data_IF_370009374108
#
_entry.id   IF_370009374108
#
_cell.length_a   1.000
_cell.length_b   1.000
_cell.length_c   1.000
_cell.angle_alpha   90.00
_cell.angle_beta   90.00
_cell.angle_gamma   90.00
#
_symmetry.space_group_name_H-M   'P 1'
#
loop_
_entity.id
_entity.type
_entity.pdbx_description
1 polymer ?
#
# COMPACT_ATOMS: atom_id res chain seq x y z
N UNK A 1 -7.85 38.83 -60.32
CA UNK A 1 -7.79 37.64 -59.93
C UNK A 1 -6.85 37.25 -59.52
N UNK A 2 -5.30 37.44 -59.26
CA UNK A 2 -3.78 36.89 -58.94
C UNK A 2 -4.33 36.73 -57.42
N UNK A 3 -4.50 37.58 -56.11
CA UNK A 3 -4.58 37.34 -54.95
C UNK A 3 -5.93 36.11 -54.18
N UNK A 4 -6.86 35.98 -54.89
CA UNK A 4 -8.54 35.29 -54.52
C UNK A 4 -7.63 33.53 -55.02
N UNK A 5 -6.76 33.53 -55.99
CA UNK A 5 -6.42 32.25 -56.12
C UNK A 5 -5.69 31.58 -54.80
N UNK A 6 -4.50 32.58 -54.18
CA UNK A 6 -3.82 32.57 -53.22
C UNK A 6 -3.95 32.02 -52.08
N UNK A 7 -4.62 32.43 -51.62
CA UNK A 7 -5.63 32.26 -50.59
C UNK A 7 -6.60 31.04 -50.58
N UNK A 8 -7.00 30.82 -51.41
CA UNK A 8 -7.65 29.61 -51.81
C UNK A 8 -6.83 28.59 -51.48
N UNK A 9 -5.28 28.35 -52.35
CA UNK A 9 -4.80 27.28 -51.94
C UNK A 9 -3.97 27.34 -50.54
N UNK A 10 -3.38 28.74 -50.25
CA UNK A 10 -3.15 28.42 -48.74
C UNK A 10 -4.34 27.56 -47.77
N UNK A 11 -5.54 28.37 -48.01
CA UNK A 11 -6.89 27.64 -46.91
C UNK A 11 -7.02 25.55 -47.17
N UNK A 12 -7.14 25.37 -48.28
CA UNK A 12 -6.74 23.87 -48.90
C UNK A 12 -5.65 23.23 -48.38
N UNK A 13 -4.57 23.95 -48.18
CA UNK A 13 -3.38 23.38 -47.72
C UNK A 13 -3.49 23.03 -46.32
N UNK A 14 -3.99 24.39 -45.28
CA UNK A 14 -4.17 24.53 -43.98
C UNK A 14 -4.98 23.05 -43.42
N UNK A 15 -6.51 23.23 -44.17
CA UNK A 15 -7.15 22.21 -44.23
C UNK A 15 -6.95 20.38 -44.22
N UNK A 16 -6.27 20.47 -45.52
CA UNK A 16 -5.62 18.78 -45.26
C UNK A 16 -4.39 19.15 -44.60
N UNK A 17 -3.70 19.31 -44.23
CA UNK A 17 -2.39 19.26 -42.80
C UNK A 17 -3.76 19.04 -41.90
N UNK A 18 -4.72 19.80 -41.33
CA UNK A 18 -5.42 19.07 -40.26
C UNK A 18 -6.34 17.60 -40.36
N UNK A 19 -6.85 17.46 -41.16
CA UNK A 19 -7.01 16.34 -42.07
C UNK A 19 -6.46 15.25 -41.82
N UNK A 20 -5.06 15.41 -42.64
CA UNK A 20 -3.83 14.29 -42.61
C UNK A 20 -3.39 14.26 -40.72
N UNK A 21 -3.44 14.97 -40.18
CA UNK A 21 -2.96 15.88 -38.55
C UNK A 21 -4.03 14.41 -37.55
N UNK A 22 -5.59 15.00 -37.79
CA UNK A 22 -6.28 14.30 -37.55
C UNK A 22 -6.63 13.07 -37.61
N UNK A 23 -6.39 12.57 -39.30
CA UNK A 23 -6.12 10.74 -39.70
C UNK A 23 -5.19 10.19 -38.73
N UNK A 24 -3.67 11.12 -38.89
CA UNK A 24 -2.67 9.84 -37.94
C UNK A 24 -3.30 9.88 -36.96
N UNK A 25 -3.57 10.99 -36.39
CA UNK A 25 -3.80 10.92 -34.45
C UNK A 25 -4.86 9.56 -34.50
N UNK A 26 -5.86 9.74 -35.08
CA UNK A 26 -7.37 8.89 -35.52
C UNK A 26 -6.74 6.96 -35.70
N UNK A 27 -5.44 6.93 -36.43
CA UNK A 27 -4.88 5.81 -36.93
C UNK A 27 -3.95 5.29 -36.09
N UNK A 28 -3.72 6.53 -35.11
CA UNK A 28 -1.92 5.80 -34.05
C UNK A 28 -3.32 5.68 -32.82
N UNK A 29 -4.30 6.08 -32.19
CA UNK A 29 -5.29 5.57 -31.41
C UNK A 29 -6.41 4.62 -31.65
N UNK A 30 -6.59 4.44 -33.04
CA UNK A 30 -6.99 3.06 -33.59
C UNK A 30 -6.36 1.96 -33.58
N UNK A 31 -5.00 2.37 -33.84
CA UNK A 31 -3.82 0.84 -33.76
C UNK A 31 -3.43 0.42 -32.41
N UNK A 32 -3.42 1.83 -31.12
CA UNK A 32 -3.22 1.35 -29.92
C UNK A 32 -4.05 0.37 -29.20
N UNK A 33 -5.32 0.55 -29.98
CA UNK A 33 -7.20 -0.15 -29.53
C UNK A 33 -6.64 -1.79 -29.90
N UNK A 34 -6.06 -1.75 -31.26
CA UNK A 34 -5.52 -3.32 -31.77
C UNK A 34 -4.65 -4.45 -31.23
N UNK A 35 -3.38 -3.22 -30.30
CA UNK A 35 -2.87 -4.27 -29.85
C UNK A 35 -2.71 -4.82 -29.00
N UNK A 36 -2.17 -5.77 -28.84
CA UNK A 36 -2.31 -6.65 -27.05
C UNK A 36 -1.84 -6.07 -26.07
N UNK A 37 -2.21 -5.04 -26.02
CA UNK A 37 -1.88 -4.21 -24.77
C UNK A 37 -1.75 -4.73 -22.97
N UNK A 38 -0.38 -5.21 -22.73
CA UNK A 38 -0.47 -5.59 -21.35
C UNK A 38 0.59 -4.31 -20.35
N UNK A 39 0.59 -4.80 -19.02
CA UNK A 39 1.33 -4.37 -18.15
C UNK A 39 2.85 -4.04 -18.60
N UNK A 40 3.26 -4.84 -19.41
CA UNK A 40 5.14 -4.59 -20.12
C UNK A 40 5.19 -3.83 -21.66
N UNK A 41 3.76 -2.98 -21.87
CA UNK A 41 3.73 -2.62 -23.03
C UNK A 41 4.92 -1.22 -23.19
N UNK A 42 5.34 -0.57 -23.81
CA UNK A 42 6.37 0.22 -23.78
C UNK A 42 5.65 1.39 -23.93
N UNK A 43 5.01 1.58 -23.38
CA UNK A 43 3.77 2.94 -23.16
C UNK A 43 4.35 4.03 -22.00
N UNK A 44 4.07 5.07 -21.96
CA UNK A 44 4.32 6.28 -20.63
C UNK A 44 2.87 5.75 -19.44
N UNK A 45 3.59 5.55 -18.23
CA UNK A 45 3.18 5.13 -17.49
C UNK A 45 1.57 5.45 -16.73
N UNK A 46 1.43 7.04 -17.63
CA UNK A 46 -0.45 7.71 -16.69
C UNK A 46 -1.19 7.20 -18.09
N UNK A 47 -0.32 7.16 -19.04
CA UNK A 47 -1.27 6.57 -20.48
C UNK A 47 -1.70 4.96 -20.58
N UNK A 48 -0.45 4.28 -20.14
CA UNK A 48 -0.76 2.90 -19.83
C UNK A 48 -1.63 2.26 -18.98
N UNK A 49 -1.72 2.69 -17.85
CA UNK A 49 -2.82 2.94 -16.84
C UNK A 49 -4.24 3.06 -16.80
N UNK A 50 -4.16 3.89 -17.98
CA UNK A 50 -5.81 4.73 -18.44
C UNK A 50 -5.62 3.19 -19.53
N UNK A 51 -5.41 3.23 -20.59
CA UNK A 51 -5.30 1.95 -21.63
C UNK A 51 -5.86 0.49 -20.83
N UNK A 52 -5.24 0.04 -19.60
CA UNK A 52 -5.23 -1.00 -19.06
C UNK A 52 -7.14 -0.98 -18.04
N UNK A 53 -6.83 -0.09 -17.56
CA UNK A 53 -8.20 0.14 -16.61
C UNK A 53 -9.44 0.11 -17.64
N UNK A 54 -9.18 0.79 -18.61
CA UNK A 54 -10.45 0.79 -19.75
C UNK A 54 -10.91 -0.34 -20.01
N UNK A 55 -9.78 -1.37 -20.30
CA UNK A 55 -9.96 -2.61 -20.85
C UNK A 55 -10.56 -3.61 -19.46
N UNK A 56 -10.51 -3.46 -18.33
CA UNK A 56 -11.15 -4.25 -17.25
C UNK A 56 -12.19 -4.22 -17.55
N UNK A 57 -12.91 -5.62 -16.83
CA UNK A 57 -13.70 -6.00 -16.37
C UNK A 57 -14.56 -4.98 -14.64
N UNK A 58 -15.47 -5.04 -14.49
CA UNK A 58 -16.03 -4.49 -13.40
C UNK A 58 -15.40 -5.30 -12.36
N UNK A 59 -15.26 -6.54 -12.77
CA UNK A 59 -14.71 -7.82 -11.72
C UNK A 59 -12.94 -7.76 -11.39
N UNK A 60 -12.39 -7.21 -12.50
CA UNK A 60 -10.78 -6.93 -12.58
C UNK A 60 -10.98 -5.92 -11.84
N UNK A 61 -11.23 -4.47 -11.76
CA UNK A 61 -11.39 -3.35 -11.49
C UNK A 61 -11.62 -3.18 -9.79
N UNK A 62 -12.38 -4.28 -9.39
CA UNK A 62 -12.99 -4.30 -8.20
C UNK A 62 -11.91 -5.11 -7.38
N UNK A 63 -11.43 -6.18 -7.86
CA UNK A 63 -10.03 -7.07 -7.14
C UNK A 63 -9.00 -6.71 -7.40
N UNK A 64 -8.68 -5.61 -8.33
CA UNK A 64 -7.56 -4.72 -8.33
C UNK A 64 -7.22 -3.83 -7.13
N UNK A 65 -8.30 -3.68 -6.33
CA UNK A 65 -8.27 -2.88 -4.76
C UNK A 65 -8.40 -3.75 -3.48
N UNK A 66 -8.21 -4.82 -4.06
CA UNK A 66 -8.40 -5.62 -2.83
C UNK A 66 -7.13 -6.66 -2.70
N UNK A 67 -6.46 -6.64 -1.46
CA UNK A 67 -5.64 -7.42 -0.75
C UNK A 67 -5.91 -8.49 -0.03
N UNK A 68 -5.51 -9.49 -0.40
CA UNK A 68 -6.04 -11.00 0.47
C UNK A 68 -4.72 -11.48 1.23
N UNK A 69 -4.35 -12.03 2.40
CA UNK A 69 -3.88 -12.77 3.06
C UNK A 69 -4.33 -14.43 2.75
N UNK A 70 -3.82 -15.50 3.25
CA UNK A 70 -3.95 -16.57 3.65
C UNK A 70 -3.55 -17.44 5.17
N UNK A 71 -4.37 -18.29 5.39
CA UNK A 71 -2.88 -19.35 6.29
C UNK A 71 -2.65 -20.52 6.20
N UNK A 72 -1.77 -20.54 6.62
CA UNK A 72 -0.85 -21.91 6.57
C UNK A 72 0.36 -21.63 5.71
N UNK A 73 1.24 -22.59 5.64
CA UNK A 73 2.57 -22.17 4.76
C UNK A 73 2.66 -21.68 3.61
N UNK A 74 1.49 -22.16 2.89
CA UNK A 74 1.47 -22.15 1.13
C UNK A 74 -0.20 -21.61 0.79
N UNK A 75 0.06 -20.69 -0.08
CA UNK A 75 -1.17 -20.24 -0.55
C UNK A 75 -2.18 -20.83 -0.80
N UNK A 76 -3.48 -21.05 -0.57
CA UNK A 76 -4.74 -21.74 -0.98
C UNK A 76 -5.67 -21.35 -1.99
N UNK A 77 -5.55 -23.16 -2.46
CA UNK A 77 -6.14 -22.84 -3.23
C UNK A 77 -7.50 -21.93 -3.97
N UNK A 78 -8.25 -21.61 -2.63
CA UNK A 78 -9.17 -20.25 -3.01
C UNK A 78 -8.45 -19.20 -3.60
N UNK A 79 -7.15 -18.59 -2.69
CA UNK A 79 -6.33 -17.03 -3.00
C UNK A 79 -5.65 -17.81 -4.60
N UNK A 80 -5.51 -18.78 -4.66
CA UNK A 80 -5.15 -18.80 -6.07
C UNK A 80 -6.06 -18.60 -7.53
N UNK A 81 -6.96 -18.93 -6.89
CA UNK A 81 -8.17 -18.83 -7.55
C UNK A 81 -8.56 -17.45 -8.05
N UNK A 82 -8.84 -16.71 -6.94
CA UNK A 82 -8.82 -15.18 -6.89
C UNK A 82 -7.68 -14.60 -7.88
N UNK A 83 -6.51 -14.99 -7.78
CA UNK A 83 -5.62 -14.28 -8.52
C UNK A 83 -5.78 -14.47 -10.19
N UNK A 84 -5.91 -15.85 -10.34
CA UNK A 84 -5.94 -16.18 -11.85
C UNK A 84 -7.96 -16.02 -12.30
N UNK A 85 -8.98 -16.15 -11.67
CA UNK A 85 -10.17 -16.12 -12.21
C UNK A 85 -10.73 -14.69 -11.78
N UNK A 86 -9.87 -13.63 -11.03
CA UNK A 86 -10.29 -12.11 -11.04
C UNK A 86 -9.60 -10.98 -10.85
N UNK A 87 -8.30 -11.24 -11.44
CA UNK A 87 -6.95 -11.03 -11.25
C UNK A 87 -7.42 -10.04 -9.85
N UNK A 88 -6.67 -10.56 -8.99
CA UNK A 88 -6.65 -10.06 -7.78
C UNK A 88 -5.10 -9.30 -7.53
N UNK A 89 -5.18 -7.95 -7.03
CA UNK A 89 -4.38 -7.25 -7.59
C UNK A 89 -3.77 -7.27 -6.53
N UNK A 90 -3.55 -7.74 -5.13
CA UNK A 90 -2.28 -7.62 -4.10
C UNK A 90 -2.39 -8.85 -2.90
N UNK A 91 -1.42 -9.07 -2.56
CA UNK A 91 -1.54 -10.39 -1.46
C UNK A 91 -0.71 -10.00 -0.41
N UNK A 92 -0.95 -10.74 0.98
CA UNK A 92 -0.61 -10.52 2.20
C UNK A 92 0.27 -11.62 2.62
N UNK A 93 1.51 -11.40 2.52
CA UNK A 93 1.76 -12.89 3.97
C UNK A 93 1.93 -12.40 5.48
N UNK A 94 1.42 -13.74 6.03
CA UNK A 94 1.48 -13.10 7.37
C UNK A 94 2.18 -14.14 8.36
N UNK A 95 2.26 -13.85 9.51
CA UNK A 95 3.06 -14.29 10.65
C UNK A 95 3.10 -15.91 10.85
N UNK A 96 2.04 -16.07 10.53
CA UNK A 96 1.15 -18.11 10.71
C UNK A 96 1.75 -18.82 8.91
N UNK A 97 2.70 -17.81 8.52
CA UNK A 97 3.01 -18.43 6.96
C UNK A 97 4.42 -19.07 6.63
N UNK A 98 5.28 -18.24 7.41
CA UNK A 98 6.81 -17.78 7.76
C UNK A 98 8.05 -18.61 8.45
N UNK A 99 7.57 -19.60 9.35
CA UNK A 99 8.75 -19.94 9.83
C UNK A 99 9.73 -20.63 8.85
N UNK A 100 9.29 -20.93 7.41
CA UNK A 100 10.45 -21.20 6.59
C UNK A 100 10.88 -20.43 5.35
N UNK A 101 11.85 -19.37 5.05
CA UNK A 101 11.74 -18.47 4.44
C UNK A 101 11.70 -18.81 3.15
N UNK A 102 12.57 -20.18 2.17
CA UNK A 102 11.91 -21.02 1.06
C UNK A 102 11.02 -21.30 0.84
N UNK A 103 9.78 -21.91 1.62
CA UNK A 103 7.99 -21.97 1.49
C UNK A 103 7.72 -20.31 1.14
N UNK A 104 7.98 -19.16 1.50
CA UNK A 104 7.55 -17.95 1.45
C UNK A 104 8.25 -17.70 0.13
N UNK A 105 9.19 -17.92 -0.20
CA UNK A 105 9.92 -17.25 -1.62
C UNK A 105 9.03 -18.50 -2.87
N UNK A 106 8.85 -19.76 -2.16
CA UNK A 106 8.20 -19.99 -3.06
C UNK A 106 6.51 -19.97 -3.51
N UNK A 107 6.16 -19.71 -2.52
CA UNK A 107 4.87 -19.51 -2.10
C UNK A 107 4.28 -17.35 -3.43
N UNK A 108 5.46 -16.93 -3.00
CA UNK A 108 5.33 -15.50 -3.55
C UNK A 108 6.01 -15.99 -5.09
N UNK A 109 6.49 -16.43 -5.73
CA UNK A 109 6.90 -17.24 -6.98
C UNK A 109 5.26 -17.39 -7.76
N UNK A 110 4.90 -18.71 -7.09
CA UNK A 110 3.63 -19.18 -7.16
C UNK A 110 2.60 -17.94 -8.05
N UNK A 111 2.11 -17.08 -6.91
CA UNK A 111 1.48 -15.86 -6.73
C UNK A 111 1.63 -14.88 -8.07
N UNK A 112 2.82 -14.80 -8.43
CA UNK A 112 3.41 -14.01 -9.52
C UNK A 112 3.35 -14.25 -11.11
N UNK A 113 3.85 -15.27 -10.64
CA UNK A 113 3.18 -16.62 -12.13
C UNK A 113 2.31 -16.62 -12.48
N UNK A 114 0.96 -16.97 -11.78
CA UNK A 114 -0.31 -16.88 -11.87
C UNK A 114 -0.97 -15.13 -12.63
N UNK A 115 -0.32 -14.36 -12.00
CA UNK A 115 -0.74 -12.75 -12.18
C UNK A 115 -0.34 -12.68 -13.35
N UNK A 116 0.94 -13.35 -14.44
CA UNK A 116 1.75 -12.81 -15.16
C UNK A 116 1.10 -14.34 -16.72
N UNK A 117 0.11 -15.04 -15.95
CA UNK A 117 -0.66 -15.51 -17.20
C UNK A 117 -2.14 -15.08 -17.27
N UNK A 118 -2.36 -14.10 -16.43
CA UNK A 118 -3.59 -13.40 -16.49
C UNK A 118 -3.43 -12.27 -17.93
N UNK A 119 -4.60 -12.37 -18.82
CA UNK A 119 -4.60 -11.17 -19.95
C UNK A 119 -3.75 -9.83 -19.70
N UNK A 120 -3.66 -9.19 -18.66
CA UNK A 120 -3.14 -7.76 -18.57
C UNK A 120 -1.84 -7.84 -17.93
N UNK A 121 -1.40 -9.39 -17.70
CA UNK A 121 0.11 -9.41 -16.98
C UNK A 121 0.61 -8.84 -15.94
N UNK A 122 -0.56 -7.93 -14.68
CA UNK A 122 -0.12 -6.94 -13.87
C UNK A 122 0.16 -7.71 -12.80
N UNK A 123 1.40 -7.10 -12.43
CA UNK A 123 1.56 -7.59 -10.81
C UNK A 123 1.02 -7.58 -9.78
N UNK A 124 1.58 -8.37 -8.83
CA UNK A 124 0.93 -8.18 -7.52
C UNK A 124 1.39 -7.35 -6.47
N UNK A 125 1.40 -6.47 -6.32
CA UNK A 125 1.95 -5.79 -4.67
C UNK A 125 1.96 -7.25 -3.86
N UNK A 126 2.93 -7.51 -3.27
CA UNK A 126 2.96 -8.23 -2.05
C UNK A 126 3.62 -7.92 -0.66
N UNK A 127 2.90 -7.79 0.04
CA UNK A 127 2.98 -7.16 1.51
C UNK A 127 2.72 -8.06 2.60
N UNK A 128 3.91 -7.38 3.68
CA UNK A 128 4.14 -7.94 5.34
C UNK A 128 4.10 -7.02 6.22
N UNK A 129 3.82 -7.55 7.50
CA UNK A 129 4.47 -6.43 8.15
C UNK A 129 5.54 -7.05 8.91
N UNK A 130 6.87 -6.64 8.34
CA UNK A 130 8.00 -6.65 9.34
C UNK A 130 8.38 -5.07 9.74
N UNK A 131 7.73 -4.90 11.08
CA UNK A 131 8.58 -3.35 11.45
C UNK A 131 9.90 -3.70 12.19
N UNK A 132 10.02 -5.18 12.66
CA UNK A 132 11.43 -5.35 13.76
C UNK A 132 10.92 -5.55 15.11
N UNK A 133 11.46 -6.08 15.85
CA UNK A 133 11.52 -6.26 17.31
C UNK A 133 10.18 -7.22 17.47
N UNK A 134 9.49 -6.51 18.27
CA UNK A 134 7.92 -7.08 18.57
C UNK A 134 7.43 -7.76 16.96
N UNK A 135 7.02 -7.25 16.31
CA UNK A 135 6.05 -7.17 14.92
C UNK A 135 6.84 -7.70 13.95
N UNK A 136 7.37 -9.06 13.79
CA UNK A 136 8.17 -9.70 12.19
C UNK A 136 6.98 -10.59 12.40
N UNK A 137 6.19 -10.32 10.86
CA UNK A 137 5.52 -11.81 10.54
C UNK A 137 6.41 -12.88 9.64
N UNK A 138 7.36 -12.58 9.37
CA UNK A 138 8.55 -13.21 8.82
C UNK A 138 9.35 -13.67 10.14
N UNK A 139 9.13 -14.73 10.33
CA UNK A 139 10.00 -14.97 11.91
C UNK A 139 11.18 -15.65 10.96
N UNK A 140 11.61 -17.26 10.88
CA UNK A 140 12.10 -17.46 9.98
C UNK A 140 13.54 -17.33 10.29
N UNK A 141 14.70 -17.77 9.51
CA UNK A 141 15.81 -17.19 9.56
C UNK A 141 16.42 -15.44 9.11
N UNK A 142 15.07 -14.72 9.75
CA UNK A 142 15.23 -13.61 9.43
C UNK A 142 16.01 -12.94 10.34
N UNK A 143 16.40 -11.50 10.41
CA UNK A 143 17.14 -11.19 11.53
C UNK A 143 16.38 -10.48 12.26
N UNK A 144 16.82 -11.19 13.75
CA UNK A 144 16.17 -10.48 15.19
C UNK A 144 16.76 -8.80 15.07
N UNK A 145 15.69 -8.06 15.31
CA UNK A 145 16.33 -6.56 15.23
C UNK A 145 15.62 -5.87 17.06
N UNK A 146 16.34 -4.86 17.15
CA UNK A 146 15.55 -3.98 18.35
C UNK A 146 14.31 -3.68 17.92
N UNK A 147 13.87 -3.54 17.48
CA UNK A 147 12.59 -2.80 17.29
C UNK A 147 12.71 -1.14 17.42
N UNK A 148 11.69 -0.41 17.14
CA UNK A 148 11.41 1.14 17.09
C UNK A 148 11.70 1.65 18.26
N UNK A 149 11.21 0.95 19.37
CA UNK A 149 11.33 1.79 20.78
C UNK A 149 13.23 2.07 21.04
N UNK A 150 13.63 0.89 20.52
CA UNK A 150 15.07 0.87 20.77
C UNK A 150 15.84 1.54 19.88
N UNK A 151 15.29 2.09 18.63
CA UNK A 151 15.58 3.14 17.04
C UNK A 151 15.75 4.70 17.96
N UNK A 152 13.93 4.20 18.50
CA UNK A 152 13.82 5.56 19.06
C UNK A 152 14.72 5.84 20.47
N UNK A 153 15.24 5.09 21.36
CA UNK A 153 16.08 5.54 22.59
C UNK A 153 17.72 5.73 21.93
N UNK A 154 17.59 5.25 21.14
CA UNK A 154 19.54 5.81 20.44
C UNK A 154 19.38 6.95 19.81
N UNK A 155 18.30 7.03 19.36
CA UNK A 155 18.05 8.51 18.60
C UNK A 155 18.67 8.63 17.39
N UNK A 156 19.51 7.73 16.68
CA UNK A 156 20.32 8.35 15.40
C UNK A 156 19.27 7.89 14.46
N UNK A 157 19.36 9.01 13.25
CA UNK A 157 18.52 8.87 11.89
C UNK A 157 19.25 7.73 11.46
N UNK A 158 20.32 7.76 11.30
CA UNK A 158 21.33 6.68 10.80
C UNK A 158 21.13 5.48 11.00
N UNK A 159 20.73 4.72 12.18
CA UNK A 159 20.13 3.73 12.67
C UNK A 159 19.12 3.57 12.06
N UNK A 160 17.66 4.32 11.83
CA UNK A 160 16.82 4.44 11.93
C UNK A 160 16.64 3.65 9.76
N UNK A 161 17.57 4.31 9.62
CA UNK A 161 17.62 4.26 8.04
C UNK A 161 18.26 2.79 7.57
N UNK A 162 19.19 2.64 8.47
CA UNK A 162 19.99 1.13 8.58
C UNK A 162 18.93 -0.23 8.35
N UNK A 163 18.60 0.00 9.85
CA UNK A 163 17.49 -1.08 10.51
C UNK A 163 16.07 -1.03 8.92
N UNK A 164 16.02 -0.42 8.93
CA UNK A 164 14.82 -0.06 7.40
C UNK A 164 15.33 -0.53 5.87
N UNK A 165 17.25 -0.13 5.92
CA UNK A 165 17.67 -0.58 4.78
C UNK A 165 17.32 -2.16 4.85
N UNK A 166 18.26 -2.74 6.12
CA UNK A 166 18.36 -4.51 5.99
C UNK A 166 17.09 -5.22 6.03
N UNK A 167 16.38 -4.97 6.65
CA UNK A 167 15.12 -5.24 7.20
C UNK A 167 14.20 -5.60 5.57
N UNK A 168 14.21 -4.60 4.58
CA UNK A 168 14.03 -4.43 3.52
C UNK A 168 14.70 -5.16 2.19
N UNK A 169 15.90 -5.51 2.71
CA UNK A 169 16.69 -6.37 1.65
C UNK A 169 16.60 -8.13 1.83
N UNK A 170 16.62 -8.14 3.20
CA UNK A 170 15.31 -9.26 3.62
C UNK A 170 14.33 -9.63 2.90
N UNK A 171 13.66 -8.54 2.56
CA UNK A 171 12.19 -8.94 2.23
C UNK A 171 12.09 -8.88 0.99
N UNK A 172 12.77 -8.29 -0.12
CA UNK A 172 13.61 -8.28 -1.32
C UNK A 172 13.78 -9.82 -1.96
N UNK A 173 14.92 -10.57 -0.83
CA UNK A 173 15.12 -11.75 -1.27
C UNK A 173 14.04 -12.73 -1.55
N UNK A 174 13.12 -12.17 -0.48
CA UNK A 174 11.78 -13.15 -0.96
C UNK A 174 11.07 -12.41 -1.50
N UNK A 175 10.86 -11.97 -2.48
CA UNK A 175 10.08 -11.37 -3.59
C UNK A 175 9.20 -10.70 -3.46
N UNK A 176 9.09 -10.12 -1.90
CA UNK A 176 7.99 -9.27 -0.83
C UNK A 176 8.45 -7.93 -1.44
N UNK A 177 7.72 -7.23 -2.17
CA UNK A 177 7.70 -5.32 -2.14
C UNK A 177 7.23 -4.59 -1.55
N UNK A 178 6.67 -4.67 -0.81
CA UNK A 178 5.91 -4.28 0.41
C UNK A 178 5.76 -4.21 1.50
N UNK A 179 6.36 -3.28 2.32
CA UNK A 179 6.41 -3.63 4.18
C UNK A 179 5.40 -2.20 4.60
N UNK A 180 4.46 -3.07 6.01
CA UNK A 180 3.55 -2.45 6.66
C UNK A 180 4.99 -1.63 7.89
N UNK A 181 5.27 -1.22 7.41
CA UNK A 181 6.52 -0.18 8.27
C UNK A 181 6.48 0.86 7.80
N UNK A 182 7.91 2.07 8.39
CA UNK A 182 7.20 1.72 9.82
C UNK A 182 5.98 2.19 10.79
N UNK A 183 5.80 1.68 11.54
CA UNK A 183 4.97 2.43 12.59
C UNK A 183 5.60 3.58 13.59
N UNK A 184 4.71 4.70 12.55
CA UNK A 184 5.07 6.15 13.37
C UNK A 184 3.73 6.93 14.28
N UNK A 185 3.12 6.10 14.85
CA UNK A 185 2.54 6.62 16.27
C UNK A 185 3.32 6.67 17.18
N UNK A 186 2.60 7.67 17.93
CA UNK A 186 3.34 8.36 19.35
C UNK A 186 2.88 7.22 20.66
N UNK A 187 4.24 7.44 21.32
CA UNK A 187 3.79 6.17 22.17
C UNK A 187 3.45 7.33 23.91
N UNK A 188 2.41 8.13 23.69
CA UNK A 188 1.71 9.00 24.67
C UNK A 188 1.46 8.80 25.64
N UNK A 189 0.15 7.62 25.20
CA UNK A 189 -0.41 7.33 26.34
C UNK A 189 0.68 5.75 27.00
N UNK A 190 1.03 5.96 28.58
CA UNK A 190 2.15 4.70 29.07
C UNK A 190 1.08 3.49 28.82
N UNK A 191 0.07 3.40 28.61
CA UNK A 191 -0.99 2.13 29.24
C UNK A 191 -1.32 1.37 27.91
N UNK A 192 -0.80 1.85 27.02
CA UNK A 192 -0.73 1.55 25.54
C UNK A 192 0.20 0.19 25.35
N UNK A 193 -0.54 -1.31 25.33
CA UNK A 193 -0.20 -2.64 24.99
C UNK A 193 0.34 -2.86 23.77
N UNK A 194 -0.48 -2.08 22.84
CA UNK A 194 -0.65 -2.26 21.69
C UNK A 194 0.51 -1.46 20.59
N UNK A 195 1.05 0.25 20.90
CA UNK A 195 1.84 0.15 20.62
C UNK A 195 3.55 0.70 21.15
N UNK A 196 3.42 0.49 22.63
CA UNK A 196 4.64 0.91 23.32
C UNK A 196 5.63 0.58 22.90
N UNK A 197 6.21 -0.91 22.33
CA UNK A 197 7.96 -1.40 21.58
C UNK A 197 7.66 -1.45 20.34
N UNK A 198 6.49 -0.32 19.55
CA UNK A 198 6.30 -0.67 18.14
C UNK A 198 6.61 1.00 17.56
N UNK A 199 6.38 1.82 18.57
CA UNK A 199 6.59 3.45 18.48
C UNK A 199 8.11 3.93 18.61
N UNK A 200 8.43 4.65 17.76
CA UNK A 200 9.76 5.38 18.43
C UNK A 200 10.30 5.89 19.61
N UNK A 201 8.94 6.14 20.07
CA UNK A 201 8.73 7.42 21.19
C UNK A 201 7.72 8.23 21.55
N UNK A 202 7.47 9.08 22.17
CA UNK A 202 6.80 9.89 22.23
C UNK A 202 6.86 11.48 21.92
N UNK A 203 7.68 12.04 21.38
CA UNK A 203 8.51 13.15 20.80
C UNK A 203 7.85 12.76 19.51
N UNK A 204 7.27 14.06 18.73
CA UNK A 204 6.47 13.84 17.45
C UNK A 204 7.54 14.06 16.62
N UNK A 205 8.27 15.11 16.63
CA UNK A 205 9.68 15.82 15.75
C UNK A 205 10.47 14.91 15.87
N UNK A 206 10.78 13.85 16.73
CA UNK A 206 11.92 12.79 16.43
C UNK A 206 11.13 11.52 15.71
N UNK A 207 10.31 11.14 16.33
CA UNK A 207 9.73 10.58 15.62
C UNK A 207 9.25 10.50 13.93
N UNK A 208 9.51 11.81 13.44
CA UNK A 208 9.00 12.16 12.10
C UNK A 208 10.52 11.83 11.57
N UNK A 209 11.52 12.31 12.47
CA UNK A 209 12.66 12.03 11.57
C UNK A 209 13.53 10.53 11.28
N UNK A 210 12.99 9.40 12.79
CA UNK A 210 13.52 8.55 12.16
C UNK A 210 12.49 7.29 11.15
N UNK A 211 11.17 7.70 11.74
CA UNK A 211 10.17 7.48 11.06
C UNK A 211 10.53 7.87 9.23
N UNK A 212 11.00 9.01 8.89
CA UNK A 212 11.28 9.53 7.43
C UNK A 212 12.54 8.70 7.00
N UNK A 213 13.60 8.34 8.12
CA UNK A 213 15.11 7.76 7.92
C UNK A 213 14.80 6.25 7.35
N UNK A 214 13.65 5.81 8.12
CA UNK A 214 13.32 4.27 8.34
C UNK A 214 12.87 4.01 6.66
N UNK A 215 12.17 4.84 6.44
CA UNK A 215 11.39 5.00 4.66
C UNK A 215 12.19 4.65 3.93
N UNK A 216 12.96 6.22 4.06
CA UNK A 216 14.07 6.11 2.72
C UNK A 216 15.33 4.69 3.01
N UNK A 217 15.49 4.03 3.99
CA UNK A 217 16.58 2.68 3.69
C UNK A 217 15.32 1.92 3.29
N UNK A 218 14.14 1.77 3.00
CA UNK A 218 13.34 0.91 2.77
C UNK A 218 13.40 0.69 1.50
N UNK A 219 13.37 2.58 0.75
CA UNK A 219 12.84 2.65 -0.78
C UNK A 219 14.23 2.37 -1.41
N UNK A 220 15.79 3.01 -0.69
CA UNK A 220 16.22 2.13 -1.59
C UNK A 220 16.85 1.05 -1.31
N UNK A 221 16.47 0.24 -0.55
CA UNK A 221 16.42 -1.57 -0.68
C UNK A 221 15.19 -2.04 -1.55
N UNK A 222 14.78 -0.78 -2.49
CA UNK A 222 13.67 -1.33 -3.41
C UNK A 222 12.01 -2.09 -3.03
N UNK A 223 12.11 -1.52 -1.57
CA UNK A 223 10.83 -1.70 -0.81
C UNK A 223 9.92 -0.65 -0.53
N UNK A 224 8.43 -0.94 -1.15
CA UNK A 224 7.97 0.05 -0.64
C UNK A 224 7.45 0.15 1.04
N UNK A 225 7.86 1.20 1.15
CA UNK A 225 7.46 1.74 2.90
C UNK A 225 5.96 1.60 2.83
N UNK A 226 5.30 1.76 4.35
CA UNK A 226 3.47 1.80 4.01
C UNK A 226 4.04 2.34 5.85
N UNK A 227 3.93 4.04 5.79
CA UNK A 227 3.74 4.55 7.33
C UNK A 227 2.33 4.48 7.98
N UNK A 228 2.35 3.77 9.24
CA UNK A 228 0.75 3.62 10.07
C UNK A 228 1.32 3.58 11.25
N UNK A 229 -0.09 4.29 12.07
CA UNK A 229 -2.11 3.89 11.47
C UNK A 229 -2.10 5.52 11.65
N UNK A 230 -2.59 5.69 10.30
CA UNK A 230 -3.19 6.82 10.03
C UNK A 230 -4.44 6.91 10.64
N UNK A 231 -4.83 8.59 11.69
CA UNK A 231 -4.01 9.34 12.05
C UNK A 231 -3.84 8.98 12.93
N UNK A 232 -2.94 8.31 13.62
CA UNK A 232 -2.11 8.28 15.04
C UNK A 232 -3.23 7.03 15.83
N UNK A 233 -2.52 6.26 16.32
CA UNK A 233 -3.15 4.94 17.25
C UNK A 233 -2.62 5.74 18.61
N UNK A 234 -1.64 6.11 19.24
CA UNK A 234 -0.62 6.03 19.89
C UNK A 234 -1.29 6.57 21.34
N UNK A 235 -2.43 7.26 21.40
CA UNK A 235 -3.28 7.57 22.15
C UNK A 235 -4.09 7.32 22.66
N UNK A 236 -4.02 5.34 22.65
CA UNK A 236 -4.77 4.75 23.50
C UNK A 236 -4.67 3.50 23.89
N UNK A 237 -5.54 3.21 25.11
CA UNK A 237 -4.58 1.72 25.69
C UNK A 237 -5.88 0.81 25.16
N UNK A 238 -6.89 0.91 24.02
CA UNK A 238 -7.87 -0.01 23.31
C UNK A 238 -6.89 -0.57 22.21
N UNK A 239 -7.20 -1.61 22.33
CA UNK A 239 -6.81 -2.49 21.16
C UNK A 239 -7.75 -2.99 19.70
N UNK A 240 -7.41 -2.30 18.62
CA UNK A 240 -8.23 -2.19 17.86
C UNK A 240 -8.86 -3.61 17.17
N UNK A 241 -7.66 -4.50 17.55
CA UNK A 241 -8.34 -6.35 17.10
C UNK A 241 -9.07 -6.65 17.82
N UNK A 242 -9.72 -6.21 19.06
CA UNK A 242 -11.19 -7.00 19.99
C UNK A 242 -12.26 -5.49 20.20
N UNK A 243 -11.85 -4.32 20.29
CA UNK A 243 -12.93 -2.94 19.50
C UNK A 243 -12.32 -1.73 18.66
N UNK A 244 -13.07 -1.06 18.95
CA UNK A 244 -12.54 0.13 17.75
C UNK A 244 -12.37 1.63 19.11
N UNK A 245 -10.61 1.40 18.52
CA UNK A 245 -10.23 2.84 19.89
C UNK A 245 -10.47 3.72 19.73
N UNK A 246 -10.63 4.57 20.76
CA UNK A 246 -11.24 6.06 20.91
C UNK A 246 -10.58 6.83 21.48
N UNK A 247 -9.77 7.94 20.33
CA UNK A 247 -9.06 8.82 20.92
C UNK A 247 -9.74 10.17 20.94
N UNK A 248 -9.46 10.82 22.34
CA UNK A 248 -10.65 11.50 22.72
C UNK A 248 -9.58 13.26 22.56
N UNK A 249 -9.24 13.37 21.64
CA UNK A 249 -8.38 14.52 21.63
C UNK A 249 -8.88 15.65 20.60
N UNK A 250 -8.62 16.90 20.85
CA UNK A 250 -8.98 17.76 20.08
C UNK A 250 -8.44 17.64 18.39
N UNK A 251 -9.04 18.39 17.37
CA UNK A 251 -8.32 18.77 16.34
C UNK A 251 -6.90 19.67 16.31
N UNK A 252 -7.13 20.57 16.76
CA UNK A 252 -5.99 20.94 17.34
C UNK A 252 -4.98 19.75 17.86
N UNK A 253 -5.01 19.21 18.92
CA UNK A 253 -3.80 18.21 19.32
C UNK A 253 -3.44 17.37 18.39
N UNK A 254 -4.31 16.42 17.95
CA UNK A 254 -4.27 15.81 16.08
C UNK A 254 -3.93 16.35 15.43
N UNK A 255 -3.56 17.84 15.41
CA UNK A 255 -3.20 18.31 13.69
C UNK A 255 -1.43 18.92 14.59
N UNK A 256 -1.17 19.04 15.43
CA UNK A 256 0.28 19.30 15.80
C UNK A 256 0.82 18.73 16.85
N UNK A 257 0.19 16.91 17.11
CA UNK A 257 1.17 16.36 17.47
C UNK A 257 0.99 15.01 16.79
N UNK A 258 -0.20 14.59 16.41
CA UNK A 258 -0.10 12.38 15.84
C UNK A 258 0.41 13.30 14.37
N UNK A 259 -0.45 14.34 13.93
CA UNK A 259 0.06 14.16 12.77
C UNK A 259 1.20 14.92 12.23
N UNK A 260 2.30 15.04 12.87
CA UNK A 260 3.44 15.77 12.94
C UNK A 260 4.55 14.89 11.96
N UNK A 261 4.11 13.22 12.31
CA UNK A 261 5.39 12.61 12.05
C UNK A 261 4.82 12.41 10.22
N UNK A 262 3.49 12.10 9.76
CA UNK A 262 2.55 12.42 8.66
C UNK A 262 3.32 13.43 7.99
N UNK A 263 2.78 14.43 8.38
CA UNK A 263 3.36 15.93 7.29
C UNK A 263 4.65 15.63 7.12
N UNK A 264 5.69 14.95 7.99
CA UNK A 264 6.90 14.87 7.39
C UNK A 264 6.99 14.02 6.24
N UNK A 265 6.46 12.78 6.39
CA UNK A 265 6.60 11.51 5.52
C UNK A 265 5.67 12.03 4.37
N UNK A 266 4.80 12.81 4.32
CA UNK A 266 3.85 13.18 3.02
C UNK A 266 4.76 14.12 2.21
N UNK A 267 5.69 15.38 2.96
CA UNK A 267 6.50 16.18 2.17
C UNK A 267 7.66 15.46 1.69
N UNK A 268 8.04 14.39 1.96
CA UNK A 268 9.45 13.31 1.21
C UNK A 268 8.65 12.44 0.23
N UNK A 269 7.27 12.56 0.23
CA UNK A 269 6.73 11.88 -0.54
C UNK A 269 6.52 10.17 -0.57
N UNK A 270 6.44 10.23 1.01
CA UNK A 270 6.37 8.51 1.42
C UNK A 270 5.30 7.81 0.43
N UNK A 271 5.43 6.86 -0.33
CA UNK A 271 4.49 5.82 -1.40
C UNK A 271 3.15 5.50 -0.80
N UNK A 272 3.27 4.79 0.56
CA UNK A 272 2.10 4.33 0.73
C UNK A 272 1.95 5.21 2.59
N UNK A 273 0.39 5.16 3.17
CA UNK A 273 -0.23 5.10 4.35
C UNK A 273 -1.01 3.96 4.76
N UNK A 274 -1.14 3.71 6.05
CA UNK A 274 -2.25 2.77 5.62
C UNK A 274 -3.25 3.12 7.44
N UNK A 275 -4.46 3.54 6.56
CA UNK A 275 -5.27 4.38 7.69
C UNK A 275 -5.98 3.07 8.55
N UNK A 276 -5.89 3.62 9.96
CA UNK A 276 -5.82 3.01 10.67
C UNK A 276 -7.76 2.39 11.58
N UNK A 277 -8.17 1.45 11.71
CA UNK A 277 -9.84 1.61 12.36
C UNK A 277 -9.54 2.72 13.98
N UNK A 278 -9.49 4.03 14.03
CA UNK A 278 -9.62 4.32 14.52
C UNK A 278 -10.61 5.58 15.26
N UNK A 279 -11.16 5.70 15.94
CA UNK A 279 -12.35 6.53 16.08
C UNK A 279 -12.06 7.94 16.81
N UNK A 280 -12.17 9.45 16.38
CA UNK A 280 -12.04 10.47 16.90
C UNK A 280 -13.15 11.53 17.48
N UNK A 281 -14.16 10.52 18.47
CA UNK A 281 -14.95 11.21 18.88
C UNK A 281 -14.97 13.06 19.13
N UNK A 282 -14.26 13.45 19.25
CA UNK A 282 -14.31 15.02 19.41
C UNK A 282 -14.07 15.59 18.01
N UNK A 283 -13.42 15.61 17.01
CA UNK A 283 -13.21 15.59 15.62
C UNK A 283 -14.51 15.60 15.15
N UNK A 284 -15.28 14.60 14.76
CA UNK A 284 -16.38 14.25 13.78
C UNK A 284 -17.51 13.98 14.31
N UNK A 285 -17.56 14.24 16.01
CA UNK A 285 -19.08 13.97 16.23
C UNK A 285 -19.59 12.51 16.40
N UNK A 286 -18.97 11.91 16.29
CA UNK A 286 -19.18 10.47 15.79
C UNK A 286 -18.37 9.29 16.07
N UNK A 287 -18.95 7.93 16.11
CA UNK A 287 -17.71 6.80 16.47
C UNK A 287 -17.66 6.55 15.21
N UNK A 288 -17.12 7.31 13.94
CA UNK A 288 -16.56 6.27 12.60
C UNK A 288 -15.32 6.42 12.59
N UNK A 289 -15.03 4.88 12.53
CA UNK A 289 -13.49 4.69 12.21
C UNK A 289 -13.06 5.23 11.21
N UNK A 290 -12.01 6.02 11.26
CA UNK A 290 -10.76 6.89 10.32
C UNK A 290 -10.62 6.19 8.92
N UNK A 291 -10.45 5.05 8.73
CA UNK A 291 -10.63 4.43 7.17
C UNK A 291 -11.71 4.20 7.23
N UNK A 292 -12.64 4.49 7.38
CA UNK A 292 -14.10 4.15 6.58
C UNK A 292 -14.85 5.83 6.74
N UNK A 293 -14.17 6.64 7.06
CA UNK A 293 -14.24 8.35 7.21
C UNK A 293 -13.86 8.85 5.52
N UNK A 294 -14.84 10.23 5.34
CA UNK A 294 -14.05 10.46 3.98
C UNK A 294 -14.01 11.97 4.62
N UNK A 295 -13.75 12.02 5.62
CA UNK A 295 -13.27 13.47 6.51
C UNK A 295 -12.07 13.26 6.72
N UNK A 296 -11.65 12.14 7.22
CA UNK A 296 -10.09 11.43 7.63
C UNK A 296 -9.26 11.37 6.67
N UNK A 297 -9.81 11.11 5.25
CA UNK A 297 -8.79 10.68 4.42
C UNK A 297 -9.66 11.26 2.64
N UNK A 298 -10.39 11.65 2.45
CA UNK A 298 -10.23 12.73 1.02
C UNK A 298 -10.05 14.17 1.65
N UNK A 299 -11.20 14.91 2.72
CA UNK A 299 -10.95 15.76 3.59
C UNK A 299 -9.38 16.64 3.97
N UNK A 300 -9.03 15.50 5.03
CA UNK A 300 -7.32 15.76 5.65
C UNK A 300 -6.56 15.11 5.04
N UNK A 301 -6.36 13.67 4.81
CA UNK A 301 -5.52 13.54 3.74
C UNK A 301 -4.96 13.96 3.00
N UNK A 302 -6.13 13.74 1.56
CA UNK A 302 -5.91 14.43 0.70
C UNK A 302 -5.86 15.71 0.34
N UNK A 303 -6.57 16.52 0.75
CA UNK A 303 -7.14 17.77 0.18
C UNK A 303 -6.13 18.74 1.10
N UNK A 304 -5.98 18.51 2.59
CA UNK A 304 -5.82 19.75 3.74
C UNK A 304 -4.12 19.17 3.67
N UNK A 305 -3.77 17.83 3.59
CA UNK A 305 -1.91 17.58 4.08
C UNK A 305 -1.72 17.10 2.35
N UNK A 306 -2.34 17.13 1.26
CA UNK A 306 -1.99 16.87 -0.21
C UNK A 306 -1.57 15.82 -0.05
N UNK A 307 -1.96 14.64 0.47
CA UNK A 307 -0.54 13.61 0.19
C UNK A 307 -1.33 12.74 -1.40
N UNK A 308 -0.47 12.14 -2.17
CA UNK A 308 -0.54 11.67 -3.08
C UNK A 308 -0.40 10.49 -3.23
N UNK A 309 -0.37 9.53 -2.35
CA UNK A 309 0.71 8.19 -2.41
C UNK A 309 -0.97 7.47 -2.56
N UNK A 310 -0.39 5.83 -2.18
CA UNK A 310 -1.22 4.79 -1.83
C UNK A 310 -1.75 4.75 -0.38
N UNK A 311 -3.09 5.06 -0.13
CA UNK A 311 -3.92 4.73 0.98
C UNK A 311 -4.54 3.59 0.94
N UNK A 312 -4.11 2.53 2.20
CA UNK A 312 -4.52 1.14 1.89
C UNK A 312 -5.07 1.18 3.80
N UNK A 313 -5.85 0.52 3.81
CA UNK A 313 -6.44 -0.19 5.09
C UNK A 313 -5.86 -0.70 5.75
N UNK A 314 -6.18 -0.84 7.74
CA UNK A 314 -5.65 -1.90 8.23
C UNK A 314 -6.59 -2.91 7.66
N UNK A 315 -6.38 -4.01 8.60
CA UNK A 315 -6.86 -5.52 8.43
C UNK A 315 -8.28 -5.59 8.64
N UNK A 316 -9.35 -5.48 7.88
CA UNK A 316 -10.83 -5.64 7.87
C UNK A 316 -11.56 -6.19 8.38
N UNK A 317 -10.09 -7.59 8.80
CA UNK A 317 -10.22 -8.60 10.05
C UNK A 317 -10.89 -8.25 11.04
N UNK A 318 -10.49 -7.34 11.45
CA UNK A 318 -10.36 -6.69 12.96
C UNK A 318 -11.39 -5.91 13.02
N UNK A 319 -12.17 -5.93 14.48
CA UNK A 319 -13.55 -5.72 15.23
C UNK A 319 -13.47 -4.21 14.53
N UNK A 320 -12.91 -3.52 15.12
CA UNK A 320 -12.70 -2.34 14.96
C UNK A 320 -13.67 -1.26 13.64
N UNK A 321 -13.77 -1.81 12.64
CA UNK A 321 -13.82 -1.81 10.96
C UNK A 321 -15.71 -1.83 11.31
N UNK A 322 -15.64 -3.07 11.16
CA UNK A 322 -16.69 -4.76 10.70
C UNK A 322 -17.79 -4.45 12.11
N UNK A 323 -17.80 -4.21 13.20
CA UNK A 323 -18.25 -3.77 14.40
C UNK A 323 -19.22 -2.20 13.95
N UNK A 324 -18.85 -1.33 13.46
CA UNK A 324 -19.42 -0.10 12.88
C UNK A 324 -19.77 -0.28 11.90
N UNK A 325 -19.57 -1.01 11.00
CA UNK A 325 -20.23 -1.08 10.11
C UNK A 325 -20.99 -1.76 9.42
N UNK A 326 -21.57 -3.10 10.44
CA UNK A 326 -22.26 -3.89 10.98
C UNK A 326 -22.46 -5.15 10.11
N UNK A 327 -21.12 -5.25 9.12
CA UNK A 327 -20.95 -6.25 8.33
C UNK A 327 -19.83 -6.28 7.69
N UNK A 328 -18.77 -7.44 7.34
CA UNK A 328 -17.78 -6.61 6.72
C UNK A 328 -17.90 -6.34 5.25
N UNK A 329 -18.99 -6.70 4.21
CA UNK A 329 -19.52 -6.26 2.85
C UNK A 329 -19.78 -4.83 2.92
N UNK A 330 -20.06 -4.24 4.13
CA UNK A 330 -20.67 -3.08 4.24
C UNK A 330 -19.11 -2.39 4.80
N UNK A 331 -18.23 -3.20 5.45
CA UNK A 331 -17.20 -2.16 6.01
C UNK A 331 -16.00 -1.71 4.53
N UNK A 332 -16.24 -2.76 3.76
CA UNK A 332 -15.20 -2.65 2.10
C UNK A 332 -15.97 -1.78 1.52
N UNK A 333 -17.45 -1.60 1.38
CA UNK A 333 -17.74 -0.39 1.18
C UNK A 333 -17.75 0.96 1.65
N UNK A 334 -18.04 1.25 2.84
CA UNK A 334 -17.22 2.20 3.41
C UNK A 334 -16.19 2.64 3.01
N UNK A 335 -15.24 1.58 3.11
CA UNK A 335 -13.57 2.27 2.75
C UNK A 335 -13.41 2.87 1.35
N UNK A 336 -13.91 2.12 0.24
CA UNK A 336 -13.87 2.17 -0.65
C UNK A 336 -14.71 3.80 -0.93
N UNK A 337 -15.34 3.89 -0.15
CA UNK A 337 -16.46 5.33 -0.45
C UNK A 337 -15.84 6.31 0.28
N UNK A 338 -14.62 5.78 1.60
CA UNK A 338 -14.00 6.96 2.42
C UNK A 338 -12.31 7.34 1.43
N UNK A 339 -12.29 6.73 0.46
CA UNK A 339 -10.82 7.04 -0.55
C UNK A 339 -10.02 6.20 -0.14
N UNK A 340 -9.86 4.88 0.20
CA UNK A 340 -9.28 3.97 0.67
C UNK A 340 -8.48 3.48 -0.89
N UNK A 341 -7.52 3.10 -1.66
CA UNK A 341 -6.89 2.56 -2.74
C UNK A 341 -6.97 1.33 -2.93
N UNK A 342 -6.60 1.00 -1.13
CA UNK A 342 -6.56 -0.99 -1.47
C UNK A 342 -7.01 -1.20 0.14
N UNK A 343 -7.84 -2.19 -0.50
CA UNK A 343 -8.58 -2.94 0.96
C UNK A 343 -7.92 -4.07 1.50
N UNK A 344 -7.79 -4.12 2.34
CA UNK A 344 -6.67 -5.62 3.39
C UNK A 344 -8.07 -6.47 3.88
N UNK A 345 -7.70 -8.00 3.56
CA UNK A 345 -8.13 -8.60 4.63
C UNK A 345 -7.12 -10.11 5.05
N UNK A 346 -7.19 -10.20 6.12
CA UNK A 346 -6.54 -10.97 6.11
C UNK A 346 -6.19 -12.76 5.76
N UNK A 347 -7.89 -12.82 5.50
CA UNK A 347 -8.57 -13.80 4.87
C UNK A 347 -8.86 -14.17 3.22
N UNK A 348 -8.41 -15.06 2.74
CA UNK A 348 -9.23 -15.19 1.71
C UNK A 348 -11.17 -15.09 1.67
N UNK A 349 -11.82 -14.50 1.17
CA UNK A 349 -13.17 -14.60 1.04
C UNK A 349 -14.00 -15.80 0.04
N UNK A 350 -14.45 -16.30 0.34
CA UNK A 350 -14.92 -17.58 -0.54
C UNK A 350 -15.70 -16.23 -1.76
N UNK A 351 -15.26 -16.85 -2.81
CA UNK A 351 -16.23 -16.41 -4.49
C UNK A 351 -17.24 -15.57 -4.21
N UNK A 352 -18.02 -16.60 -3.86
CA UNK A 352 -19.70 -15.73 -3.71
C UNK A 352 -20.13 -14.74 -2.69
N UNK A 353 -19.27 -14.60 -1.91
CA UNK A 353 -19.40 -13.94 -0.72
C UNK A 353 -20.19 -12.44 -0.49
N UNK A 354 -20.92 -12.31 0.31
CA UNK A 354 -21.45 -10.94 0.54
C UNK A 354 -20.55 -10.03 0.23
N UNK A 355 -19.23 -10.10 0.26
CA UNK A 355 -18.24 -8.66 0.41
C UNK A 355 -18.30 -8.34 -1.33
N UNK A 356 -17.78 -9.23 -1.88
CA UNK A 356 -17.66 -9.52 -3.29
C UNK A 356 -19.09 -9.14 -3.72
N UNK A 357 -20.28 -9.94 -3.89
CA UNK A 357 -21.03 -10.26 -4.77
C UNK A 357 -21.83 -8.42 -4.62
N UNK A 358 -21.88 -8.21 -3.51
CA UNK A 358 -22.94 -6.65 -2.86
C UNK A 358 -21.97 -5.55 -3.57
N UNK A 359 -20.45 -5.59 -3.59
CA UNK A 359 -19.94 -4.35 -3.64
C UNK A 359 -19.83 -4.59 -5.54
N UNK A 360 -19.48 -5.96 -6.00
CA UNK A 360 -19.75 -5.77 -6.96
C UNK A 360 -21.09 -5.47 -7.92
N UNK A 361 -21.90 -6.08 -7.51
CA UNK A 361 -23.42 -5.44 -7.75
C UNK A 361 -23.90 -3.87 -7.71
N UNK A 362 -23.18 -3.22 -7.00
CA UNK A 362 -23.39 -1.84 -6.08
C UNK A 362 -22.52 -0.85 -7.43
N UNK A 363 -21.19 -1.80 -8.00
CA UNK A 363 -20.53 -0.86 -9.20
C UNK A 363 -21.34 -0.90 -10.22
N UNK A 364 -21.73 -1.77 -10.47
CA UNK A 364 -23.00 -2.16 -11.71
C UNK A 364 -24.08 -0.95 -11.67
N UNK A 365 -24.77 -1.00 -10.86
CA UNK A 365 -25.99 -0.49 -10.01
C UNK A 365 -25.59 1.27 -10.38
N UNK A 366 -24.57 1.90 -9.49
CA UNK A 366 -23.95 2.82 -8.82
C UNK A 366 -22.98 3.97 -9.04
N UNK A 367 -23.28 4.81 -10.60
CA UNK A 367 -21.76 5.68 -11.14
C UNK A 367 -21.06 6.03 -10.27
N UNK A 368 -21.50 6.88 -8.68
CA UNK A 368 -20.20 7.27 -8.55
C UNK A 368 -19.45 6.08 -7.87
N UNK A 369 -19.86 5.24 -7.09
CA UNK A 369 -19.14 4.22 -6.55
C UNK A 369 -18.58 3.23 -7.66
N UNK A 370 -18.84 3.00 -8.77
CA UNK A 370 -18.28 2.79 -9.87
C UNK A 370 -16.59 3.84 -10.53
N UNK A 371 -17.33 5.27 -10.41
CA UNK A 371 -16.48 5.86 -10.29
C UNK A 371 -15.11 6.40 -10.00
N UNK A 372 -15.73 5.82 -8.33
CA UNK A 372 -14.55 5.86 -7.23
C UNK A 372 -13.75 4.56 -7.39
N UNK A 373 -14.31 3.21 -7.49
CA UNK A 373 -13.48 2.16 -7.76
C UNK A 373 -12.49 2.13 -8.90
N UNK A 374 -12.82 2.59 -10.01
CA UNK A 374 -11.88 3.01 -11.14
C UNK A 374 -11.06 3.32 -11.18
N UNK A 375 -11.10 4.73 -9.98
CA UNK A 375 -9.90 5.65 -10.31
C UNK A 375 -8.96 5.13 -9.11
N UNK A 376 -9.41 4.48 -7.86
CA UNK A 376 -8.44 3.84 -6.77
C UNK A 376 -7.96 2.94 -7.71
N UNK A 377 -8.37 1.67 -8.80
CA UNK A 377 -7.75 0.92 -9.53
C UNK A 377 -6.80 1.13 -10.42
N UNK A 378 -7.58 2.52 -11.03
CA UNK A 378 -6.12 3.48 -11.88
C UNK A 378 -4.83 3.47 -11.35
N UNK A 379 -5.28 4.15 -9.88
CA UNK A 379 -3.89 4.97 -9.36
C UNK A 379 -3.31 3.36 -8.61
N UNK A 380 -3.56 2.09 -8.18
CA UNK A 380 -3.40 1.09 -7.84
C UNK A 380 -2.17 0.65 -9.17
N UNK A 381 -2.67 0.12 -10.21
CA UNK A 381 -1.97 0.36 -11.40
C UNK A 381 -0.90 1.06 -11.85
N UNK A 382 -1.06 2.69 -12.04
CA UNK A 382 -0.21 3.39 -12.30
C UNK A 382 0.92 3.23 -10.92
N UNK A 383 0.47 3.15 -9.65
CA UNK A 383 1.90 3.01 -8.62
C UNK A 383 2.59 1.62 -8.86
N UNK A 384 2.00 0.85 -9.18
CA UNK A 384 2.78 -0.21 -10.19
C UNK A 384 3.59 -0.33 -10.94
N UNK A 385 2.61 0.35 -12.13
CA UNK A 385 3.77 0.85 -13.20
C UNK A 385 4.92 1.69 -12.74
N UNK A 386 5.16 2.87 -12.00
CA UNK A 386 5.85 3.30 -11.33
C UNK A 386 7.11 2.50 -10.77
N UNK A 387 6.41 1.36 -9.56
CA UNK A 387 7.61 0.77 -9.10
C UNK A 387 8.12 -0.49 -9.96
N UNK A 388 7.03 -1.18 -10.59
CA UNK A 388 7.62 -2.31 -11.16
C UNK A 388 8.47 -1.94 -12.94
N UNK A 389 8.53 -1.24 -13.31
CA UNK A 389 9.21 -0.48 -14.24
C UNK A 389 10.19 0.32 -13.85
N UNK A 390 10.41 0.25 -12.46
CA UNK A 390 12.32 1.30 -12.12
C UNK A 390 13.15 0.29 -12.05
N UNK A 391 14.38 1.05 -11.95
CA UNK A 391 15.61 -0.02 -11.85
C UNK A 391 15.89 -0.67 -10.34
N UNK A 392 15.07 -0.34 -9.46
CA UNK A 392 15.21 -1.04 -8.07
C UNK A 392 13.89 -1.82 -8.01
N UNK A 393 13.15 -2.36 -8.64
CA UNK A 393 12.22 -3.23 -8.22
C UNK A 393 12.72 -4.39 -7.51
N UNK A 394 11.49 -4.78 -6.57
CA UNK A 394 11.87 -6.46 -6.38
C UNK A 394 12.12 -7.08 -7.54
N UNK A 395 12.96 -8.17 -7.55
CA UNK A 395 12.42 -9.20 -8.99
C UNK A 395 10.95 -9.79 -8.24
N UNK A 396 10.41 -9.98 -9.36
CA UNK A 396 8.93 -11.26 -9.49
C UNK A 396 8.88 -12.13 -8.80
N UNK A 397 10.46 -12.69 -9.55
CA UNK A 397 10.74 -14.16 -8.71
C UNK A 397 11.98 -14.16 -8.08
N UNK A 398 11.91 -14.46 -6.65
CA UNK A 398 13.15 -14.79 -6.08
C UNK A 398 13.81 -15.88 -6.13
N UNK A 399 15.17 -15.68 -6.21
CA UNK A 399 16.17 -17.00 -6.72
C UNK A 399 16.40 -17.84 -5.20
N UNK A 400 15.73 -18.97 -5.28
CA UNK A 400 15.50 -19.37 -3.97
C UNK A 400 16.25 -20.68 -3.44
N UNK A 401 17.49 -20.63 -4.27
CA UNK A 401 19.05 -21.41 -4.22
C UNK A 401 19.64 -20.36 -3.63
N UNK A 402 19.50 -19.18 -3.71
CA UNK A 402 20.52 -18.00 -2.94
C UNK A 402 20.00 -17.12 -1.78
N UNK A 403 18.18 -17.55 -1.56
CA UNK A 403 18.12 -17.27 0.13
C UNK A 403 19.07 -16.98 1.10
N UNK A 404 18.96 -18.33 1.77
CA UNK A 404 20.32 -18.30 2.41
C UNK A 404 21.57 -17.82 2.67
N UNK A 405 21.97 -16.86 1.52
CA UNK A 405 23.00 -15.91 1.52
C UNK A 405 22.68 -14.32 1.52
N UNK A 406 21.67 -14.17 1.44
CA UNK A 406 21.04 -13.04 1.66
C UNK A 406 20.21 -12.69 3.10
N UNK A 407 19.64 -14.05 3.81
CA UNK A 407 19.14 -13.87 5.15
C UNK A 407 19.50 -14.77 5.67
N UNK A 408 19.63 -14.78 7.28
CA UNK A 408 19.88 -12.89 7.51
C UNK A 408 20.48 -12.22 6.92
N UNK A 409 20.47 -11.09 6.43
CA UNK A 409 21.08 -10.17 6.08
C UNK A 409 22.74 -9.99 6.42
N UNK A 410 23.77 -10.22 5.94
CA UNK A 410 25.24 -10.72 6.13
C UNK A 410 25.95 -9.29 6.62
N UNK A 411 25.23 -8.08 6.53
CA UNK A 411 25.80 -6.83 6.62
C UNK A 411 24.97 -6.25 8.07
N UNK A 412 23.83 -6.95 8.33
CA UNK A 412 23.18 -6.39 9.17
C UNK A 412 22.40 -6.74 10.13
N UNK A 413 23.18 -8.25 10.67
CA UNK A 413 23.43 -8.83 11.75
C UNK A 413 24.17 -7.89 12.96
N UNK A 414 25.22 -7.72 12.58
CA UNK A 414 26.86 -7.11 12.64
C UNK A 414 25.82 -5.72 13.45
N UNK A 415 25.07 -4.96 12.55
CA UNK A 415 24.53 -4.03 12.30
C UNK A 415 23.34 -3.81 14.10
N UNK A 416 22.38 -4.90 13.33
CA UNK A 416 21.44 -5.04 14.69
C UNK A 416 21.93 -5.26 16.01
N UNK A 417 22.89 -6.11 16.15
CA UNK A 417 23.59 -6.10 17.34
C UNK A 417 24.16 -5.10 18.01
N UNK A 418 24.87 -4.20 17.71
CA UNK A 418 25.19 -2.73 17.62
C UNK A 418 24.30 -1.52 17.78
N UNK A 419 23.40 -2.08 17.29
CA UNK A 419 22.57 -0.92 17.38
C UNK A 419 21.33 -1.54 18.69
N UNK A 420 21.27 -2.17 19.20
CA UNK A 420 20.48 -3.12 20.00
C UNK A 420 21.45 -2.65 21.30
N UNK A 421 22.74 -2.67 21.54
CA UNK A 421 23.45 -1.86 22.36
C UNK A 421 23.74 -0.56 22.75
N UNK A 422 23.21 0.14 21.48
CA UNK A 422 23.85 1.74 21.38
C UNK A 422 22.03 2.04 22.26
N UNK A 423 21.20 1.38 22.09
CA UNK A 423 19.64 1.65 22.56
C UNK A 423 19.41 1.30 24.43
N UNK A 424 20.59 0.33 24.64
CA UNK A 424 20.60 0.43 26.19
C UNK A 424 20.37 2.09 26.93
N UNK A 425 19.57 2.13 27.55
CA UNK A 425 19.36 2.87 28.50
C UNK A 425 18.91 2.69 30.07
N UNK A 426 20.59 3.59 30.64
CA UNK A 426 20.45 3.32 31.97
C UNK A 426 19.21 4.25 32.67
N UNK A 427 18.96 4.10 33.29
CA UNK A 427 17.53 4.97 34.55
C UNK A 427 18.30 4.99 36.13
#
# INVERSE_FOLDING_TARGET
>A
MSLLKKSLLSLLLLSSFFLIASTISINQETQIITEEITFWSEIEHEKLAELLVIRMTDEELLAQIFMFGWAGSEPSPLLLSWIRERALGSVKVFGWNTDNIESVARAVTQTQELSQKNRLKIPLFVATDQEGGWIRHIKGDTSDTPGNLAIGAGGLPIDAYLSGYYISRELRALGINMNFAPTIDLYTNKDSSVIGPRSFGEDAQHSAILGQAFCQGSIDAGIIPTAKHYPGHGDTSDDSHGYLPKINISKEVLLERELVPFKLLISNKVPAIMSGHLSFPEITKSNEPASLSPYFLNKLLREELGYTGLIITDDMMMNGATTYAGSLSRAFQLAIEAGNDIIISSTCPQLNEALWTHNLKRMKENATFNAIVKKAAKKVVYEKLVYFKSDNAVPLYPDIEKIKQNIPDPDGQAFFLDQACRSITLR
#
